data_IF_968526205949
#
_entry.id   IF_968526205949
#
_cell.length_a   1.000
_cell.length_b   1.000
_cell.length_c   1.000
_cell.angle_alpha   90.00
_cell.angle_beta   90.00
_cell.angle_gamma   90.00
#
_symmetry.space_group_name_H-M   'P 1'
#
loop_
_entity.id
_entity.type
_entity.pdbx_description
1 polymer ?
#
# COMPACT_ATOMS: atom_id res chain seq x y z
N UNK A 1 77.33 -26.50 48.37
CA UNK A 1 76.58 -25.45 48.59
C UNK A 1 75.77 -25.02 47.15
N UNK A 2 74.94 -25.29 46.77
CA UNK A 2 74.13 -24.51 45.78
C UNK A 2 72.81 -24.16 46.39
N UNK A 3 72.41 -22.77 46.11
CA UNK A 3 71.52 -21.94 45.99
C UNK A 3 69.65 -22.92 45.25
N UNK A 4 68.88 -22.98 45.84
CA UNK A 4 67.75 -23.66 45.31
C UNK A 4 67.35 -22.37 44.07
N UNK A 5 66.66 -23.18 43.10
CA UNK A 5 66.30 -22.25 42.05
C UNK A 5 64.45 -22.38 42.23
N UNK A 6 63.92 -21.46 42.71
CA UNK A 6 61.97 -21.22 42.80
C UNK A 6 61.68 -20.72 41.42
N UNK A 7 60.59 -21.77 41.71
CA UNK A 7 59.85 -20.98 40.26
C UNK A 7 58.55 -19.90 40.50
N UNK A 8 58.33 -19.15 39.51
CA UNK A 8 56.97 -18.29 39.60
C UNK A 8 56.03 -18.89 39.93
N UNK A 9 54.98 -18.45 40.28
CA UNK A 9 53.59 -18.61 40.53
C UNK A 9 53.07 -18.56 38.73
N UNK A 10 52.16 -19.91 38.69
CA UNK A 10 51.39 -19.62 37.38
C UNK A 10 50.30 -18.13 36.87
N UNK A 11 50.50 -17.43 36.59
CA UNK A 11 49.14 -16.25 36.12
C UNK A 11 48.06 -17.46 35.38
N UNK A 12 46.76 -17.61 36.32
CA UNK A 12 45.59 -18.11 35.35
C UNK A 12 44.55 -16.81 34.57
N UNK A 13 44.44 -17.18 33.69
CA UNK A 13 44.21 -16.30 32.51
C UNK A 13 42.59 -16.65 32.65
N UNK A 14 42.10 -15.46 33.17
CA UNK A 14 40.33 -15.84 33.44
C UNK A 14 40.42 -15.07 31.95
N UNK A 15 39.48 -15.93 31.10
CA UNK A 15 38.49 -15.87 29.79
C UNK A 15 37.71 -14.96 30.44
N UNK A 16 36.80 -13.97 30.34
CA UNK A 16 35.83 -13.17 30.35
C UNK A 16 35.32 -13.54 28.71
N UNK A 17 33.98 -14.46 28.68
CA UNK A 17 33.41 -14.46 27.36
C UNK A 17 32.92 -13.16 27.08
N UNK A 18 32.74 -12.29 26.47
CA UNK A 18 31.63 -12.14 26.16
C UNK A 18 30.31 -12.68 25.53
N UNK A 19 29.47 -12.62 26.36
CA UNK A 19 28.50 -13.03 25.29
C UNK A 19 27.81 -11.90 24.66
N UNK A 20 27.91 -11.71 23.42
CA UNK A 20 27.13 -10.87 22.47
C UNK A 20 25.54 -11.10 22.50
N UNK A 21 24.76 -10.57 23.40
CA UNK A 21 23.58 -10.26 23.23
C UNK A 21 23.28 -9.53 21.54
N UNK A 22 23.26 -10.41 21.06
CA UNK A 22 22.70 -9.73 19.71
C UNK A 22 21.40 -8.53 20.16
N UNK A 23 21.09 -8.12 19.88
CA UNK A 23 19.47 -6.89 20.13
C UNK A 23 19.12 -7.46 18.50
N UNK A 24 18.35 -8.35 18.10
CA UNK A 24 17.20 -8.31 16.62
C UNK A 24 16.67 -7.25 17.32
N UNK A 25 16.72 -6.07 16.41
CA UNK A 25 15.71 -4.92 16.28
C UNK A 25 14.38 -5.44 15.39
N UNK A 26 13.80 -6.11 15.94
CA UNK A 26 12.08 -6.08 15.60
C UNK A 26 11.97 -5.19 15.14
N UNK A 27 11.86 -4.65 14.01
CA UNK A 27 11.21 -3.28 13.28
C UNK A 27 9.70 -3.59 13.30
N UNK A 28 9.18 -3.15 14.28
CA UNK A 28 7.40 -3.45 14.37
C UNK A 28 7.27 -2.30 13.19
N UNK A 29 6.93 -2.92 12.21
CA UNK A 29 6.39 -2.49 10.84
C UNK A 29 4.60 -2.27 11.17
N UNK A 30 4.85 -0.19 11.84
CA UNK A 30 3.61 0.12 12.14
C UNK A 30 2.76 0.48 10.91
N UNK A 31 1.78 0.66 10.27
CA UNK A 31 1.17 1.76 10.04
C UNK A 31 1.20 2.94 10.07
N UNK A 32 1.86 3.36 8.93
CA UNK A 32 2.06 4.89 9.23
C UNK A 32 0.35 5.55 8.97
N UNK A 33 0.09 6.83 9.27
CA UNK A 33 -1.00 7.82 8.95
C UNK A 33 -0.49 9.22 9.19
N UNK A 34 -0.92 9.94 8.11
CA UNK A 34 -0.47 10.97 8.02
C UNK A 34 -1.53 12.17 7.41
N UNK A 35 -1.74 13.06 7.54
CA UNK A 35 -2.77 14.44 6.97
C UNK A 35 -1.65 15.95 6.42
N UNK A 36 -2.12 15.55 5.25
CA UNK A 36 -1.54 17.49 4.98
C UNK A 36 -1.93 18.28 5.07
N UNK A 37 -1.55 19.03 6.10
CA UNK A 37 -2.58 20.24 6.79
C UNK A 37 -3.44 21.23 5.93
N UNK A 38 -2.68 21.46 4.77
CA UNK A 38 -2.94 22.49 3.61
C UNK A 38 -4.17 21.68 3.07
N UNK A 39 -4.29 20.54 2.53
CA UNK A 39 -5.28 20.32 1.84
C UNK A 39 -6.36 19.45 2.23
N UNK A 40 -6.32 18.94 3.65
CA UNK A 40 -7.12 17.81 4.62
C UNK A 40 -7.04 16.51 3.84
N UNK A 41 -5.35 16.48 3.00
CA UNK A 41 -5.40 14.91 2.45
C UNK A 41 -4.78 14.14 3.32
N UNK A 42 -5.43 12.69 3.34
CA UNK A 42 -5.06 11.65 4.46
C UNK A 42 -4.35 10.93 3.66
N UNK A 43 -2.92 9.86 4.41
CA UNK A 43 -2.67 8.83 3.57
C UNK A 43 -2.13 7.94 4.93
N UNK A 44 -2.50 6.44 4.24
CA UNK A 44 -2.23 5.42 4.98
C UNK A 44 -0.77 4.69 4.20
N UNK A 45 0.09 4.30 4.99
CA UNK A 45 1.54 3.51 4.71
C UNK A 45 1.64 2.12 5.41
N UNK A 46 2.00 1.33 5.13
CA UNK A 46 2.52 0.47 5.80
C UNK A 46 3.38 -0.78 4.91
N UNK A 47 4.39 -1.00 5.28
CA UNK A 47 5.49 -1.98 4.81
C UNK A 47 5.09 -3.58 5.62
N UNK A 48 5.05 -4.60 4.72
CA UNK A 48 4.99 -6.06 5.43
C UNK A 48 5.62 -6.97 4.20
N UNK A 49 6.12 -7.33 5.07
CA UNK A 49 7.40 -8.52 4.00
C UNK A 49 8.25 -8.31 2.93
N UNK A 50 8.83 -7.09 3.43
CA UNK A 50 9.29 -6.57 2.32
C UNK A 50 8.65 -5.79 1.08
N UNK A 51 6.80 -5.63 1.52
CA UNK A 51 6.15 -5.27 0.57
C UNK A 51 5.90 -3.62 1.46
N UNK A 52 5.85 -2.53 0.42
CA UNK A 52 5.15 -1.33 0.98
C UNK A 52 3.80 -1.17 -0.08
N UNK A 53 2.67 -1.06 0.79
CA UNK A 53 1.60 0.09 -0.03
C UNK A 53 0.79 0.98 0.70
N UNK A 54 0.89 1.92 -0.36
CA UNK A 54 -0.26 3.10 0.53
C UNK A 54 -1.13 3.42 -0.43
N UNK A 55 -1.75 4.20 0.18
CA UNK A 55 -3.24 4.92 -0.27
C UNK A 55 -2.79 6.67 0.23
N UNK A 56 -2.98 7.09 -0.61
CA UNK A 56 -3.27 8.49 -0.72
C UNK A 56 -4.56 8.86 -1.16
N UNK A 57 -5.63 9.61 -0.47
CA UNK A 57 -6.91 10.05 -0.64
C UNK A 57 -7.03 11.05 -1.87
N UNK A 58 -7.77 10.99 -3.03
CA UNK A 58 -8.31 11.63 -4.05
C UNK A 58 -9.28 12.53 -3.68
N UNK A 59 -9.41 13.92 -3.44
CA UNK A 59 -10.58 14.71 -3.06
C UNK A 59 -11.72 14.73 -4.65
N UNK A 60 -12.80 14.48 -4.45
CA UNK A 60 -13.82 14.54 -5.15
C UNK A 60 -13.44 15.47 -6.34
N UNK A 61 -13.38 16.74 -6.00
CA UNK A 61 -13.26 18.08 -6.71
C UNK A 61 -11.96 17.58 -7.59
N UNK A 62 -10.79 17.43 -7.02
CA UNK A 62 -9.76 17.01 -7.67
C UNK A 62 -10.09 15.62 -9.15
N UNK A 63 -11.17 14.73 -8.90
CA UNK A 63 -11.38 13.56 -9.55
C UNK A 63 -12.40 14.49 -10.68
N UNK A 64 -12.97 15.06 -10.09
CA UNK A 64 -13.86 15.65 -11.30
C UNK A 64 -13.10 16.39 -12.20
N UNK A 65 -12.16 17.49 -11.53
CA UNK A 65 -11.40 18.50 -12.31
C UNK A 65 -10.09 17.36 -13.33
N UNK A 66 -9.69 16.25 -13.13
CA UNK A 66 -9.16 15.68 -13.26
C UNK A 66 -9.36 14.82 -14.90
N UNK A 67 -10.68 14.66 -14.66
CA UNK A 67 -11.33 13.51 -15.74
C UNK A 67 -12.51 14.79 -16.89
N UNK A 68 -12.86 15.41 -16.37
CA UNK A 68 -13.23 16.82 -17.19
C UNK A 68 -12.36 17.20 -18.29
N UNK A 69 -11.26 17.83 -17.28
CA UNK A 69 -9.81 18.35 -18.51
C UNK A 69 -9.83 17.08 -19.49
N UNK A 70 -9.91 15.82 -19.42
CA UNK A 70 -10.00 14.56 -20.82
C UNK A 70 -10.98 14.57 -21.46
N UNK A 71 -11.83 15.64 -21.11
CA UNK A 71 -13.51 15.17 -21.83
C UNK A 71 -14.81 14.72 -21.50
N UNK A 72 -14.73 13.93 -20.07
CA UNK A 72 -15.85 13.25 -19.44
C UNK A 72 -16.64 14.76 -19.61
N UNK A 73 -18.10 14.30 -19.32
CA UNK A 73 -18.89 15.37 -18.82
C UNK A 73 -19.38 14.92 -17.11
N UNK A 74 -19.48 16.31 -16.63
CA UNK A 74 -19.62 16.26 -15.53
C UNK A 74 -20.47 15.52 -14.49
N UNK A 75 -21.49 15.31 -15.31
CA UNK A 75 -22.42 13.93 -14.87
C UNK A 75 -22.29 12.74 -15.20
N UNK A 76 -21.05 12.55 -15.58
CA UNK A 76 -20.54 10.88 -16.35
C UNK A 76 -19.50 10.51 -15.55
N UNK A 77 -19.06 11.41 -14.56
CA UNK A 77 -18.14 10.99 -14.26
C UNK A 77 -18.11 11.34 -12.68
N UNK A 78 -19.25 12.37 -12.26
CA UNK A 78 -19.67 12.09 -10.77
C UNK A 78 -19.67 10.96 -10.02
N UNK A 79 -20.56 9.98 -10.41
CA UNK A 79 -20.25 8.49 -9.91
C UNK A 79 -18.93 7.77 -9.59
N UNK A 80 -17.69 8.22 -10.13
CA UNK A 80 -16.49 7.78 -9.84
C UNK A 80 -16.24 8.57 -8.90
N UNK A 81 -16.06 9.90 -8.95
CA UNK A 81 -15.73 11.00 -8.40
C UNK A 81 -15.89 10.83 -6.83
N UNK A 82 -17.38 10.51 -6.94
CA UNK A 82 -17.56 10.27 -5.31
C UNK A 82 -17.68 8.62 -4.84
N UNK A 83 -16.93 7.92 -5.64
CA UNK A 83 -16.52 6.13 -4.98
C UNK A 83 -15.73 6.32 -4.12
N UNK A 84 -15.14 7.09 -3.69
CA UNK A 84 -13.79 7.20 -2.28
C UNK A 84 -12.48 6.31 -3.47
N UNK A 85 -11.92 7.30 -4.32
CA UNK A 85 -11.01 6.89 -4.89
C UNK A 85 -9.42 6.93 -4.24
N UNK A 86 -8.51 6.26 -4.19
CA UNK A 86 -7.41 6.67 -3.99
C UNK A 86 -6.09 6.31 -4.74
N UNK A 87 -5.04 7.54 -4.45
CA UNK A 87 -3.72 7.27 -5.37
C UNK A 87 -2.99 5.84 -4.48
N UNK A 88 -2.65 5.20 -5.00
CA UNK A 88 -2.36 3.58 -4.48
C UNK A 88 -0.84 3.33 -5.31
N UNK A 89 -0.12 2.93 -4.21
CA UNK A 89 1.37 2.24 -4.72
C UNK A 89 1.60 1.21 -3.57
N UNK A 90 2.12 0.66 -4.83
CA UNK A 90 2.38 -1.03 -4.67
C UNK A 90 3.84 -1.13 -4.61
N UNK A 91 4.49 -1.59 -4.00
CA UNK A 91 6.05 -1.04 -4.15
C UNK A 91 6.76 -2.39 -3.53
N UNK A 92 7.82 -3.11 -4.08
CA UNK A 92 8.58 -4.46 -4.04
C UNK A 92 10.04 -3.87 -3.01
N UNK A 93 9.91 -2.91 -2.04
CA UNK A 93 10.76 -2.70 -1.30
C UNK A 93 12.12 -3.74 -1.31
N UNK A 94 12.11 -4.68 -0.67
CA UNK A 94 12.84 -5.84 0.33
C UNK A 94 12.40 -7.08 0.20
N UNK A 95 11.26 -7.31 -0.57
CA UNK A 95 10.74 -8.94 -0.69
C UNK A 95 11.97 -9.74 -0.70
N UNK A 96 12.27 -10.93 -0.98
CA UNK A 96 13.10 -12.05 -1.16
C UNK A 96 13.15 -12.26 -2.41
N UNK A 97 11.91 -12.40 -3.07
CA UNK A 97 11.69 -12.30 -4.53
C UNK A 97 10.66 -11.30 -5.45
N UNK A 98 10.36 -11.90 -6.64
CA UNK A 98 9.10 -11.25 -6.99
C UNK A 98 7.79 -11.06 -6.67
N UNK A 99 7.44 -10.15 -6.13
CA UNK A 99 5.83 -9.84 -5.81
C UNK A 99 4.92 -10.02 -7.06
N UNK A 100 3.86 -10.96 -6.65
CA UNK A 100 2.75 -10.83 -7.86
C UNK A 100 1.56 -10.75 -6.74
N UNK A 101 0.69 -9.74 -7.69
CA UNK A 101 -0.42 -9.64 -7.17
C UNK A 101 -1.76 -9.36 -8.21
N UNK A 102 -2.78 -9.73 -7.75
CA UNK A 102 -4.34 -9.75 -8.36
C UNK A 102 -5.13 -8.84 -7.36
N UNK A 103 -5.82 -7.78 -7.71
CA UNK A 103 -6.57 -6.98 -7.37
C UNK A 103 -8.07 -7.65 -7.03
N UNK A 104 -8.42 -8.66 -7.69
CA UNK A 104 -9.80 -9.50 -7.48
C UNK A 104 -9.41 -10.36 -6.13
N UNK A 105 -8.19 -10.28 -5.37
CA UNK A 105 -7.53 -11.21 -4.00
C UNK A 105 -8.04 -10.32 -3.13
N UNK A 106 -7.89 -8.79 -2.95
CA UNK A 106 -7.97 -7.67 -2.36
C UNK A 106 -9.58 -7.37 -2.04
N UNK A 107 -9.48 -7.29 -0.72
CA UNK A 107 -11.04 -6.96 -0.01
C UNK A 107 -11.11 -6.02 1.18
N UNK A 108 -12.37 -5.30 1.08
CA UNK A 108 -12.14 -4.24 2.12
C UNK A 108 -13.49 -4.61 3.18
N UNK A 109 -12.74 -4.63 4.08
CA UNK A 109 -13.94 -5.02 5.54
C UNK A 109 -14.52 -3.51 6.06
N UNK A 110 -15.92 -3.13 5.69
CA UNK A 110 -16.44 -2.02 6.61
C UNK A 110 -17.48 -2.41 7.15
N UNK A 111 -18.19 -1.17 7.71
CA UNK A 111 -19.47 -1.58 8.28
C UNK A 111 -20.62 -2.87 7.69
N UNK A 112 -20.99 -2.29 6.40
CA UNK A 112 -21.40 -3.34 5.39
C UNK A 112 -21.36 -4.80 5.27
N UNK A 113 -19.95 -4.83 6.04
CA UNK A 113 -19.46 -6.18 5.88
C UNK A 113 -17.94 -6.48 4.46
N UNK A 114 -17.88 -7.58 4.76
CA UNK A 114 -16.54 -8.06 3.99
C UNK A 114 -17.17 -8.30 2.51
N UNK A 115 -16.36 -7.53 1.39
CA UNK A 115 -16.40 -7.36 -0.08
C UNK A 115 -15.44 -7.31 -0.77
N UNK A 116 -15.39 -7.24 -2.06
CA UNK A 116 -14.60 -7.62 -3.02
C UNK A 116 -14.42 -5.88 -3.67
N UNK A 117 -13.14 -5.47 -4.28
CA UNK A 117 -13.38 -4.02 -4.54
C UNK A 117 -13.98 -3.96 -6.07
N UNK A 118 -14.19 -2.51 -6.29
CA UNK A 118 -14.80 -2.73 -7.58
C UNK A 118 -13.67 -1.81 -8.92
N UNK A 119 -14.14 -3.10 -9.54
CA UNK A 119 -13.06 -3.34 -10.46
C UNK A 119 -13.32 -2.32 -11.81
N UNK A 120 -12.18 -2.12 -11.85
CA UNK A 120 -11.68 -1.07 -13.50
C UNK A 120 -12.69 -1.62 -14.33
N UNK A 121 -12.96 -2.72 -14.85
CA UNK A 121 -13.92 -3.11 -15.83
C UNK A 121 -15.02 -2.70 -15.61
N UNK A 122 -15.95 -2.87 -13.96
CA UNK A 122 -17.05 -2.50 -13.26
C UNK A 122 -17.31 -1.16 -14.08
N UNK A 123 -16.33 0.13 -13.81
CA UNK A 123 -16.44 1.69 -13.90
C UNK A 123 -16.19 1.41 -15.58
N UNK A 124 -15.08 1.00 -16.31
CA UNK A 124 -15.16 1.04 -17.82
C UNK A 124 -16.83 0.64 -18.53
N UNK A 125 -17.32 -0.43 -18.14
CA UNK A 125 -18.70 -0.49 -18.67
C UNK A 125 -19.86 0.35 -17.99
N UNK A 126 -19.93 1.32 -16.85
CA UNK A 126 -20.74 2.06 -16.45
C UNK A 126 -20.66 3.39 -17.41
N UNK A 127 -19.27 3.57 -17.31
CA UNK A 127 -18.46 5.05 -17.71
C UNK A 127 -19.05 4.87 -19.10
N UNK A 128 -18.91 3.77 -20.43
CA UNK A 128 -19.17 3.42 -21.95
C UNK A 128 -21.07 3.66 -21.74
N UNK A 129 -21.58 3.38 -20.81
CA UNK A 129 -22.74 3.82 -21.21
C UNK A 129 -23.34 4.84 -21.61
N UNK A 130 -22.67 5.94 -21.11
CA UNK A 130 -22.55 7.16 -21.59
C UNK A 130 -21.74 8.11 -22.66
N UNK A 131 -21.25 6.60 -23.41
CA UNK A 131 -20.95 7.15 -24.67
C UNK A 131 -19.86 8.36 -24.85
N UNK A 132 -19.15 7.94 -23.72
CA UNK A 132 -17.51 9.44 -23.67
C UNK A 132 -16.77 9.09 -25.22
N UNK A 133 -15.94 9.96 -25.28
CA UNK A 133 -15.20 10.17 -26.28
C UNK A 133 -13.90 9.05 -25.78
N UNK A 134 -13.46 8.15 -26.96
CA UNK A 134 -12.40 7.08 -26.91
C UNK A 134 -11.13 7.76 -26.32
N UNK A 135 -10.92 9.20 -26.50
CA UNK A 135 -9.41 9.76 -25.68
C UNK A 135 -9.60 9.94 -24.41
N UNK A 136 -11.03 9.94 -23.42
CA UNK A 136 -11.42 10.08 -22.46
C UNK A 136 -11.19 8.56 -21.68
N UNK A 137 -11.79 7.73 -22.63
CA UNK A 137 -12.10 6.42 -21.75
C UNK A 137 -10.54 5.40 -22.08
N UNK A 138 -9.76 5.91 -22.82
CA UNK A 138 -8.35 5.89 -22.54
C UNK A 138 -7.44 6.23 -21.57
N UNK A 139 -7.83 7.22 -21.43
CA UNK A 139 -7.15 8.71 -20.17
C UNK A 139 -7.81 7.81 -18.61
N UNK A 140 -9.01 7.39 -19.06
CA UNK A 140 -9.35 6.61 -17.80
C UNK A 140 -8.77 5.64 -17.55
N UNK A 141 -8.69 4.24 -18.12
CA UNK A 141 -8.14 3.32 -18.35
C UNK A 141 -6.63 3.26 -17.57
N UNK A 142 -5.71 4.59 -18.26
CA UNK A 142 -4.18 4.70 -18.13
C UNK A 142 -4.00 5.17 -16.86
N UNK A 143 -5.13 5.66 -16.09
CA UNK A 143 -5.14 6.10 -14.83
C UNK A 143 -5.25 5.17 -13.50
N UNK A 144 -5.58 3.80 -14.03
CA UNK A 144 -6.32 3.29 -13.18
C UNK A 144 -4.93 2.10 -12.16
N UNK A 145 -5.04 1.93 -11.18
CA UNK A 145 -3.98 1.16 -10.41
C UNK A 145 -4.66 -0.52 -11.30
N UNK A 146 -2.80 -1.34 -11.84
CA UNK A 146 -3.36 -2.42 -12.37
C UNK A 146 -4.18 -3.70 -11.74
N UNK A 147 -4.76 -4.39 -12.53
CA UNK A 147 -5.28 -5.35 -11.74
C UNK A 147 -4.82 -6.67 -11.28
N UNK A 148 -3.29 -6.72 -12.31
CA UNK A 148 -2.17 -7.46 -11.81
C UNK A 148 -1.15 -7.38 -12.12
N UNK A 149 -0.05 -7.31 -11.38
CA UNK A 149 1.86 -7.02 -11.84
C UNK A 149 2.67 -7.95 -11.09
N UNK A 150 3.95 -7.90 -11.68
CA UNK A 150 4.60 -8.26 -10.96
C UNK A 150 6.07 -7.38 -10.54
N UNK A 151 6.40 -7.23 -9.12
CA UNK A 151 7.30 -6.16 -9.19
C UNK A 151 8.67 -7.44 -8.99
N UNK A 152 9.38 -6.84 -9.35
CA UNK A 152 10.84 -7.29 -9.36
C UNK A 152 11.71 -6.36 -7.97
N UNK A 153 12.37 -7.19 -7.31
CA UNK A 153 13.26 -7.09 -6.11
C UNK A 153 14.11 -5.94 -6.13
N UNK A 154 14.18 -4.87 -4.98
CA UNK A 154 15.08 -3.87 -5.23
C UNK A 154 13.68 -2.19 -5.30
N UNK A 155 12.88 -2.14 -5.32
CA UNK A 155 12.16 -0.87 -5.36
C UNK A 155 11.21 -0.75 -6.64
N UNK A 156 11.23 -1.82 -7.07
CA UNK A 156 9.81 -1.49 -8.59
C UNK A 156 8.74 -1.58 -8.13
N UNK A 157 7.60 -0.88 -8.55
CA UNK A 157 6.53 -0.44 -8.43
C UNK A 157 5.65 0.26 -8.87
N UNK A 158 4.69 -0.06 -8.81
CA UNK A 158 3.81 0.94 -9.65
C UNK A 158 2.11 1.53 -9.00
N UNK A 159 2.11 2.72 -10.01
CA UNK A 159 0.72 3.88 -8.92
C UNK A 159 -0.42 3.72 -9.91
N UNK A 160 -1.81 4.06 -8.83
CA UNK A 160 -2.64 4.27 -10.19
C UNK A 160 -3.94 4.63 -8.95
N UNK A 161 -4.93 5.30 -9.48
CA UNK A 161 -6.17 5.02 -8.92
C UNK A 161 -6.78 3.54 -8.89
N UNK A 162 -7.40 3.76 -7.43
CA UNK A 162 -8.07 2.71 -7.19
C UNK A 162 -9.25 3.12 -6.10
N UNK A 163 -10.54 2.49 -6.94
CA UNK A 163 -12.02 3.11 -6.54
C UNK A 163 -12.38 1.72 -5.39
N UNK A 164 -12.76 2.33 -4.07
CA UNK A 164 -13.32 1.24 -3.37
C UNK A 164 -15.03 1.19 -3.14
N UNK A 165 -15.05 2.40 -3.74
CA UNK A 165 -16.53 2.27 -4.24
C UNK A 165 -18.02 2.28 -2.30
N UNK A 166 -16.90 3.21 -1.55
CA UNK A 166 -17.80 3.36 -0.49
C UNK A 166 -18.25 4.76 -0.44
N UNK A 167 -19.11 5.22 0.43
CA UNK A 167 -19.48 6.92 0.14
C UNK A 167 -18.73 7.51 1.15
N UNK A 168 -18.11 8.91 0.37
CA UNK A 168 -17.40 10.14 1.00
C UNK A 168 -17.91 9.76 2.49
N UNK A 169 -16.97 9.70 3.06
CA UNK A 169 -16.33 10.04 5.03
C UNK A 169 -16.48 7.83 5.29
N UNK A 170 -16.77 7.62 4.43
CA UNK A 170 -17.16 5.66 5.41
C UNK A 170 -15.50 5.41 5.61
N UNK A 171 -15.62 4.55 6.52
CA UNK A 171 -14.29 3.61 7.05
C UNK A 171 -14.27 1.97 6.70
N UNK A 172 -13.29 1.70 6.46
CA UNK A 172 -12.82 0.84 6.14
C UNK A 172 -11.20 0.35 6.53
N UNK A 173 -11.37 -1.20 6.29
CA UNK A 173 -10.20 -1.99 6.75
C UNK A 173 -9.81 -2.24 4.89
N UNK A 174 -8.11 -2.35 4.40
CA UNK A 174 -8.17 -2.70 3.38
C UNK A 174 -7.08 -4.22 3.53
N UNK A 175 -7.58 -5.90 3.44
CA UNK A 175 -6.98 -6.49 3.22
C UNK A 175 -6.49 -6.49 1.67
N UNK A 176 -4.79 -6.59 1.94
CA UNK A 176 -4.02 -7.25 0.19
C UNK A 176 -3.41 -8.10 0.37
N UNK A 177 -3.30 -8.76 -0.82
CA UNK A 177 -2.65 -10.71 -0.65
C UNK A 177 -1.56 -10.04 -1.65
N UNK A 178 -0.29 -10.62 -1.79
CA UNK A 178 0.78 -11.07 -2.61
C UNK A 178 1.04 -12.62 -2.54
N UNK A 179 1.78 -12.94 -4.02
CA UNK A 179 2.41 -13.99 -2.98
C UNK A 179 4.36 -13.78 -3.79
N UNK A 180 5.01 -14.31 -3.55
CA UNK A 180 6.38 -14.18 -3.55
C UNK A 180 6.63 -15.47 -3.67
N UNK A 181 7.33 -15.67 -4.38
CA UNK A 181 8.40 -17.65 -5.22
C UNK A 181 7.04 -18.42 -4.95
N UNK A 182 5.91 -18.43 -4.85
CA UNK A 182 4.43 -19.37 -4.99
C UNK A 182 3.98 -19.49 -3.28
N UNK A 183 4.78 -18.70 -2.73
CA UNK A 183 3.86 -18.33 -0.94
C UNK A 183 2.89 -17.40 -1.17
N UNK A 184 2.06 -17.46 -0.65
CA UNK A 184 0.90 -16.46 -0.36
C UNK A 184 1.24 -15.45 1.18
N UNK A 185 1.07 -13.84 1.03
CA UNK A 185 1.38 -13.27 1.75
C UNK A 185 -0.28 -12.31 2.04
N UNK A 186 -0.50 -12.09 3.25
CA UNK A 186 -1.63 -11.10 3.48
C UNK A 186 -1.27 -9.88 4.08
N UNK A 187 -1.73 -8.83 4.17
CA UNK A 187 -1.18 -7.30 5.04
C UNK A 187 -3.01 -6.63 4.98
N UNK A 188 -2.62 -5.93 5.90
CA UNK A 188 -3.65 -4.91 6.36
C UNK A 188 -3.45 -3.83 6.34
N UNK A 189 -4.51 -2.71 5.95
CA UNK A 189 -4.24 -0.99 5.97
C UNK A 189 -5.28 -0.96 7.08
N UNK A 190 -5.58 -0.44 8.40
CA UNK A 190 -6.80 -0.44 9.14
C UNK A 190 -6.88 1.28 9.29
N UNK A 191 -8.60 1.17 9.69
CA UNK A 191 -8.80 2.73 9.97
C UNK A 191 -8.65 3.79 8.69
N UNK A 192 -8.81 3.60 7.37
CA UNK A 192 -8.57 3.76 6.50
C UNK A 192 -10.48 4.94 6.12
N UNK A 193 -9.98 6.31 6.01
CA UNK A 193 -11.24 6.66 5.80
C UNK A 193 -11.25 7.33 4.40
N UNK A 194 -12.58 7.16 3.64
CA UNK A 194 -12.88 8.03 2.15
C UNK A 194 -12.79 9.73 2.56
N UNK A 195 -11.95 10.00 1.50
CA UNK A 195 -12.19 11.79 1.67
C UNK A 195 -13.64 12.07 1.96
N UNK A 196 -14.12 13.44 2.65
CA UNK A 196 -15.40 14.05 2.56
C UNK A 196 -15.45 15.06 1.13
N UNK A 197 -16.56 14.95 0.96
CA UNK A 197 -17.16 15.77 -0.19
C UNK A 197 -16.60 17.23 0.34
N UNK A 198 -16.20 18.11 -0.67
CA UNK A 198 -15.98 19.00 -0.08
C UNK A 198 -17.27 20.09 0.01
N UNK A 199 -17.28 21.09 1.52
CA UNK A 199 -19.13 21.57 1.67
C UNK A 199 -19.41 22.73 0.29
#
# INVERSE_FOLDING_TARGET
MAPGYRSPPRLQKFVYGLMGAALMNVAFAGQRHSIDEGAGIESWEKTMDGVSVSLTQILPDQLRAFYINRGFDSEVIEPYATSCVYMTVLRNDAAAGVVRFRLSEWRINAKSGKRPLVSTETWVERLQSARPGNAAMVAFRWAQFPNEHAYEPGGDWNQGMLSIGLAPGAEFDLSVRWEIDGEHYQGELTNVRCAHESP
#
